data_IF_680305010252
#
_entry.id   IF_680305010252
#
_cell.length_a   1.000
_cell.length_b   1.000
_cell.length_c   1.000
_cell.angle_alpha   90.00
_cell.angle_beta   90.00
_cell.angle_gamma   90.00
#
_symmetry.space_group_name_H-M   'P 1'
#
loop_
_entity.id
_entity.type
_entity.pdbx_description
1 polymer ?
#
# COMPACT_ATOMS: atom_id res chain seq x y z
N UNK A 1 -11.40 -30.21 -26.91
CA UNK A 1 -13.06 -29.99 -25.61
C UNK A 1 -12.95 -28.94 -24.65
N UNK A 2 -14.13 -28.14 -24.73
CA UNK A 2 -13.90 -27.02 -23.77
C UNK A 2 -13.92 -27.20 -22.22
N UNK A 3 -14.05 -26.19 -21.78
CA UNK A 3 -14.14 -25.75 -20.64
C UNK A 3 -15.20 -26.62 -19.98
N UNK A 4 -15.12 -27.53 -18.10
CA UNK A 4 -16.27 -28.79 -18.17
C UNK A 4 -15.94 -29.03 -16.39
N UNK A 5 -16.23 -29.56 -16.42
CA UNK A 5 -16.39 -30.67 -15.11
C UNK A 5 -16.73 -31.87 -15.55
N UNK A 6 -15.49 -33.27 -15.20
CA UNK A 6 -15.29 -34.31 -15.22
C UNK A 6 -15.27 -34.92 -13.96
N UNK A 7 -15.33 -36.21 -14.09
CA UNK A 7 -15.35 -37.46 -12.95
C UNK A 7 -14.08 -38.21 -13.61
N UNK A 8 -12.70 -38.34 -13.28
CA UNK A 8 -12.30 -39.47 -13.44
C UNK A 8 -12.45 -40.48 -12.39
N UNK A 9 -12.97 -41.43 -13.33
CA UNK A 9 -13.57 -43.00 -12.36
C UNK A 9 -12.32 -44.10 -12.41
N UNK A 10 -12.04 -44.19 -11.72
CA UNK A 10 -11.28 -45.70 -11.54
C UNK A 10 -12.39 -46.53 -11.40
N UNK A 11 -12.25 -47.78 -12.01
CA UNK A 11 -12.96 -48.75 -11.31
C UNK A 11 -11.71 -50.11 -11.21
N UNK A 12 -11.93 -50.51 -9.94
CA UNK A 12 -11.43 -52.41 -9.83
C UNK A 12 -12.29 -53.08 -10.09
N UNK A 13 -11.62 -54.18 -10.90
CA UNK A 13 -13.06 -55.09 -11.09
C UNK A 13 -12.17 -56.72 -10.89
N UNK A 14 -13.38 -57.57 -10.73
CA UNK A 14 -12.48 -59.16 -10.11
C UNK A 14 -12.34 -59.72 -11.36
N UNK A 15 -11.80 -61.02 -11.30
CA UNK A 15 -11.74 -61.93 -12.35
C UNK A 15 -12.87 -62.19 -13.46
N UNK A 16 -14.30 -62.10 -12.31
CA UNK A 16 -15.53 -62.40 -13.27
C UNK A 16 -15.97 -60.88 -13.79
N UNK A 17 -15.36 -59.88 -13.71
CA UNK A 17 -16.07 -58.78 -14.34
C UNK A 17 -16.46 -57.59 -13.68
N UNK A 18 -16.41 -58.13 -12.28
CA UNK A 18 -17.56 -57.37 -11.40
C UNK A 18 -16.80 -56.09 -10.65
N UNK A 19 -17.52 -55.10 -10.53
CA UNK A 19 -16.94 -53.84 -9.60
C UNK A 19 -16.54 -54.65 -8.24
N UNK A 20 -15.40 -54.11 -7.72
CA UNK A 20 -14.82 -54.51 -6.50
C UNK A 20 -14.60 -53.37 -5.64
N UNK A 21 -14.20 -51.94 -6.62
CA UNK A 21 -13.94 -51.12 -5.65
C UNK A 21 -13.56 -49.60 -7.25
N UNK A 22 -14.46 -48.89 -6.54
CA UNK A 22 -14.51 -47.29 -7.24
C UNK A 22 -14.23 -46.45 -6.83
N UNK A 23 -13.11 -45.17 -6.86
CA UNK A 23 -12.84 -44.07 -6.41
C UNK A 23 -13.32 -43.06 -7.90
N UNK A 24 -13.28 -42.17 -7.47
CA UNK A 24 -14.28 -40.84 -8.44
C UNK A 24 -13.30 -39.68 -7.98
N UNK A 25 -12.20 -39.14 -8.96
CA UNK A 25 -11.79 -37.98 -8.87
C UNK A 25 -12.09 -36.74 -9.78
N UNK A 26 -12.61 -35.68 -8.90
CA UNK A 26 -13.10 -34.94 -9.47
C UNK A 26 -12.25 -33.96 -10.53
N UNK A 27 -12.23 -33.54 -11.72
CA UNK A 27 -11.38 -32.98 -12.30
C UNK A 27 -11.76 -31.90 -13.45
N UNK A 28 -11.55 -30.95 -12.97
CA UNK A 28 -11.94 -29.37 -14.32
C UNK A 28 -10.84 -28.97 -15.26
N UNK A 29 -11.38 -29.18 -16.27
CA UNK A 29 -10.50 -28.55 -17.02
C UNK A 29 -10.91 -26.94 -17.70
N UNK A 30 -9.85 -26.32 -16.78
CA UNK A 30 -10.52 -24.73 -17.33
C UNK A 30 -8.85 -23.91 -17.70
N UNK A 31 -8.55 -23.80 -18.55
CA UNK A 31 -7.86 -22.98 -19.96
C UNK A 31 -7.92 -21.45 -19.62
N UNK A 32 -9.04 -20.72 -18.83
CA UNK A 32 -9.12 -19.25 -19.08
C UNK A 32 -8.34 -18.79 -17.88
N UNK A 33 -7.24 -17.42 -17.93
CA UNK A 33 -6.56 -17.01 -16.82
C UNK A 33 -7.46 -16.24 -16.20
N UNK A 34 -7.62 -16.20 -14.61
CA UNK A 34 -8.55 -15.12 -13.77
C UNK A 34 -8.60 -13.83 -14.47
N UNK A 35 -9.52 -13.43 -13.87
CA UNK A 35 -10.10 -11.99 -14.42
C UNK A 35 -9.20 -11.05 -13.45
N UNK A 36 -8.29 -9.84 -14.01
CA UNK A 36 -7.87 -8.98 -13.16
C UNK A 36 -8.98 -8.20 -12.46
N UNK A 37 -8.57 -6.90 -11.95
CA UNK A 37 -9.02 -5.73 -11.75
C UNK A 37 -8.65 -4.16 -11.72
N UNK A 38 -8.56 -3.52 -10.35
CA UNK A 38 -7.64 -2.18 -9.98
C UNK A 38 -6.90 -2.43 -9.11
N UNK A 39 -5.83 -1.74 -8.82
CA UNK A 39 -5.15 -1.19 -8.18
C UNK A 39 -5.14 0.14 -7.86
N UNK A 40 -5.26 -0.34 -6.02
CA UNK A 40 -5.61 1.30 -4.98
C UNK A 40 -4.78 1.00 -4.26
N UNK A 41 -4.68 2.53 -3.94
CA UNK A 41 -3.55 2.56 -2.56
C UNK A 41 -4.05 3.07 -1.56
N UNK A 42 -3.74 2.43 0.05
CA UNK A 42 -4.58 3.17 1.10
C UNK A 42 -3.55 3.91 1.95
N UNK A 43 -3.90 5.30 1.91
CA UNK A 43 -2.73 6.14 2.58
C UNK A 43 -3.38 6.60 3.85
N UNK A 44 -2.38 6.41 5.15
CA UNK A 44 -2.71 7.19 6.05
C UNK A 44 -2.69 8.50 6.12
N UNK A 45 -3.83 9.26 7.14
CA UNK A 45 -3.61 10.53 6.78
C UNK A 45 -1.98 10.96 7.84
N UNK A 46 -1.51 12.48 7.38
CA UNK A 46 -0.74 13.17 7.65
C UNK A 46 0.57 12.93 6.52
N UNK A 47 0.69 11.74 5.81
CA UNK A 47 1.84 12.09 4.95
C UNK A 47 0.88 11.92 3.63
N UNK A 48 1.30 12.91 3.16
CA UNK A 48 0.45 13.42 1.47
C UNK A 48 1.27 13.56 0.41
N UNK A 49 1.97 12.03 0.34
CA UNK A 49 2.14 11.43 -0.71
C UNK A 49 1.77 11.13 -1.67
N UNK A 50 1.79 11.47 -2.97
CA UNK A 50 0.57 11.02 -4.33
C UNK A 50 0.76 9.38 -4.50
N UNK A 51 -0.60 9.18 -4.91
CA UNK A 51 -0.81 7.64 -5.51
C UNK A 51 0.67 6.93 -6.00
N UNK A 52 1.10 7.53 -6.40
CA UNK A 52 2.42 7.02 -7.43
C UNK A 52 3.60 6.99 -6.46
N UNK A 53 3.56 7.33 -4.78
CA UNK A 53 4.98 7.36 -4.18
C UNK A 53 4.66 6.28 -3.15
N UNK A 54 5.76 5.46 -3.15
CA UNK A 54 5.87 4.79 -2.36
C UNK A 54 6.84 5.64 -0.81
N UNK A 55 6.83 5.89 0.53
CA UNK A 55 7.28 6.60 1.31
C UNK A 55 7.54 5.42 2.47
N UNK A 56 8.56 4.91 3.22
CA UNK A 56 8.58 4.45 4.13
C UNK A 56 8.38 5.34 5.60
N UNK A 57 7.68 4.79 6.41
CA UNK A 57 7.32 5.14 7.75
C UNK A 57 8.69 4.75 8.78
N UNK A 58 8.63 6.11 8.82
CA UNK A 58 9.94 6.32 9.85
C UNK A 58 10.33 5.44 11.46
N UNK A 59 11.39 4.21 11.74
CA UNK A 59 10.94 4.05 12.58
C UNK A 59 10.26 4.32 13.91
N UNK A 60 9.54 3.89 14.77
CA UNK A 60 9.24 4.17 16.11
C UNK A 60 7.53 5.20 15.70
N UNK A 61 7.15 5.25 14.44
CA UNK A 61 5.80 5.55 14.47
C UNK A 61 5.06 4.64 13.88
N UNK A 62 4.00 4.11 14.67
CA UNK A 62 2.91 3.03 14.70
C UNK A 62 1.53 3.53 14.19
N UNK A 63 0.78 3.96 13.02
CA UNK A 63 -0.05 4.98 12.86
C UNK A 63 -0.67 3.26 12.75
N UNK A 64 -1.95 3.30 13.32
CA UNK A 64 -2.92 2.18 12.90
C UNK A 64 -3.39 2.17 11.82
N UNK A 65 -3.12 2.60 11.10
CA UNK A 65 -3.83 2.71 9.32
C UNK A 65 -2.96 2.34 7.94
N UNK A 66 -3.16 1.01 7.75
CA UNK A 66 -1.95 0.24 7.03
C UNK A 66 -1.85 1.09 5.34
N UNK A 67 -0.51 1.31 5.65
CA UNK A 67 -0.37 1.70 4.37
C UNK A 67 0.34 0.51 2.72
N UNK A 68 -1.01 0.36 2.12
CA UNK A 68 -0.79 -0.66 1.53
C UNK A 68 -1.26 -0.38 0.02
N UNK A 69 -0.38 -1.37 -1.29
CA UNK A 69 -0.90 -1.60 -2.18
C UNK A 69 -2.27 -2.66 -2.31
N UNK A 70 -3.48 -2.18 -2.62
CA UNK A 70 -4.49 -2.95 -2.85
C UNK A 70 -4.96 -3.73 -4.07
N UNK A 71 -4.82 -5.03 -4.40
CA UNK A 71 -5.40 -5.06 -5.75
C UNK A 71 -7.33 -5.77 -5.46
N UNK A 72 -8.11 -5.36 -6.04
CA UNK A 72 -9.48 -5.66 -6.05
C UNK A 72 -9.82 -5.95 -7.12
N UNK A 73 -11.07 -6.92 -7.02
CA UNK A 73 -11.89 -7.14 -8.08
C UNK A 73 -10.66 -8.07 -8.81
N UNK A 74 -10.58 -9.21 -8.30
CA UNK A 74 -9.50 -10.65 -8.78
C UNK A 74 -10.64 -11.30 -9.02
N UNK A 75 -10.97 -12.11 -9.55
CA UNK A 75 -11.86 -12.93 -9.80
C UNK A 75 -11.56 -14.03 -10.85
N UNK A 76 -12.36 -15.29 -10.94
CA UNK A 76 -12.06 -16.50 -11.63
C UNK A 76 -13.75 -16.90 -11.48
N UNK A 77 -14.31 -17.42 -12.60
CA UNK A 77 -15.58 -18.05 -12.57
C UNK A 77 -14.96 -19.36 -13.06
N UNK A 78 -13.93 -19.83 -13.54
CA UNK A 78 -13.77 -21.18 -13.69
C UNK A 78 -13.55 -22.35 -12.66
N UNK A 79 -12.56 -22.80 -12.98
CA UNK A 79 -11.72 -23.32 -11.15
C UNK A 79 -11.52 -22.51 -9.92
N UNK A 80 -11.96 -21.20 -9.90
CA UNK A 80 -11.56 -20.29 -8.74
C UNK A 80 -10.09 -19.77 -8.58
N UNK A 81 -9.94 -18.88 -7.96
CA UNK A 81 -8.61 -18.48 -7.35
C UNK A 81 -7.91 -19.35 -6.49
N UNK A 82 -6.54 -19.53 -6.69
CA UNK A 82 -5.36 -20.40 -5.88
C UNK A 82 -5.18 -19.39 -4.80
N UNK A 83 -3.45 -18.43 -5.79
CA UNK A 83 -2.67 -17.94 -5.18
C UNK A 83 -2.58 -16.55 -5.88
N UNK A 84 -1.15 -15.80 -5.45
CA UNK A 84 -0.92 -14.85 -5.75
C UNK A 84 0.72 -14.24 -5.62
N UNK A 85 1.31 -13.81 -6.20
CA UNK A 85 2.25 -13.75 -6.46
C UNK A 85 2.72 -11.93 -6.26
N UNK A 86 3.27 -10.77 -5.43
CA UNK A 86 4.01 -9.83 -5.65
C UNK A 86 5.36 -9.54 -6.35
N UNK A 87 5.06 -8.94 -7.41
CA UNK A 87 6.54 -8.79 -8.13
C UNK A 87 6.46 -7.27 -8.34
N UNK A 88 7.66 -7.12 -8.08
CA UNK A 88 8.95 -5.83 -9.03
C UNK A 88 9.76 -6.10 -10.14
N UNK A 89 9.52 -5.17 -10.61
CA UNK A 89 10.40 -5.06 -12.01
C UNK A 89 11.69 -3.71 -11.79
N UNK A 90 12.88 -3.89 -11.64
CA UNK A 90 13.37 -2.28 -11.98
C UNK A 90 14.06 -2.44 -13.78
N UNK A 91 14.51 -1.15 -13.62
CA UNK A 91 14.71 -0.17 -15.27
C UNK A 91 15.83 -1.32 -15.94
N UNK A 92 16.49 -2.33 -15.04
CA UNK A 92 17.45 -3.60 -16.16
C UNK A 92 16.53 -4.53 -16.19
N UNK A 93 15.10 -4.65 -16.02
CA UNK A 93 14.62 -5.61 -16.42
C UNK A 93 14.77 -7.00 -15.65
N UNK A 94 15.09 -6.93 -13.77
CA UNK A 94 15.47 -8.28 -13.32
C UNK A 94 14.38 -7.99 -12.02
N UNK A 95 13.56 -9.03 -12.48
CA UNK A 95 12.37 -8.86 -11.36
C UNK A 95 12.61 -10.14 -10.05
N UNK A 96 11.78 -9.36 -9.34
CA UNK A 96 12.12 -9.83 -7.81
C UNK A 96 10.22 -10.04 -7.79
N UNK A 97 10.48 -11.25 -6.78
CA UNK A 97 9.00 -11.89 -6.54
C UNK A 97 9.12 -11.96 -4.73
N UNK A 98 7.55 -12.02 -3.90
CA UNK A 98 7.36 -12.66 -3.42
C UNK A 98 5.80 -13.32 -3.34
N UNK A 99 5.70 -14.52 -1.91
CA UNK A 99 4.55 -14.77 -1.99
C UNK A 99 3.42 -13.76 -1.53
N UNK A 100 2.23 -13.33 -2.15
CA UNK A 100 0.96 -12.80 -1.59
C UNK A 100 -0.05 -12.94 -1.22
N UNK A 101 -0.50 -12.70 -0.38
CA UNK A 101 -2.06 -13.59 0.72
C UNK A 101 -3.22 -13.26 -0.10
N UNK A 102 -3.48 -13.97 -0.57
CA UNK A 102 -4.52 -13.77 -1.57
C UNK A 102 -6.67 -14.12 -0.13
N UNK A 103 -6.96 -12.63 -0.25
CA UNK A 103 -8.38 -12.82 0.12
C UNK A 103 -9.60 -13.99 -1.25
N UNK A 104 -9.19 -14.85 -1.23
CA UNK A 104 -10.33 -15.33 -2.19
C UNK A 104 -11.74 -15.05 -2.02
N UNK A 105 -12.48 -15.12 -1.14
CA UNK A 105 -13.61 -14.42 -0.72
C UNK A 105 -14.11 -12.90 -1.78
N UNK A 106 -13.32 -12.07 -0.84
CA UNK A 106 -13.36 -10.83 -1.65
C UNK A 106 -12.69 -10.46 -3.06
N UNK A 107 -12.03 -11.66 -3.21
CA UNK A 107 -11.45 -11.14 -4.61
C UNK A 107 -10.05 -10.12 -4.38
N UNK A 108 -9.47 -10.04 -3.29
CA UNK A 108 -8.51 -9.13 -3.06
C UNK A 108 -6.84 -9.57 -2.67
N UNK A 109 -6.29 -8.75 -3.02
CA UNK A 109 -4.50 -9.11 -2.34
C UNK A 109 -4.13 -7.30 -1.52
N UNK A 110 -3.52 -8.03 -0.86
CA UNK A 110 -3.03 -6.38 0.27
C UNK A 110 -1.16 -6.64 0.24
N UNK A 111 -0.42 -5.65 -0.37
CA UNK A 111 0.46 -6.16 0.14
C UNK A 111 1.35 -4.78 0.69
N UNK A 112 1.86 -4.58 2.04
CA UNK A 112 2.46 -3.61 2.60
C UNK A 112 3.26 -2.79 1.91
N UNK A 113 3.03 -1.17 2.08
CA UNK A 113 4.38 -0.66 1.36
C UNK A 113 5.62 -0.84 1.89
N UNK A 114 5.74 -1.34 3.05
CA UNK A 114 7.04 -1.81 3.73
C UNK A 114 7.46 -2.64 2.93
N UNK A 115 6.57 -3.68 2.55
CA UNK A 115 7.49 -5.04 1.81
C UNK A 115 7.51 -4.72 0.39
N UNK A 116 6.58 -4.20 -0.13
CA UNK A 116 6.30 -3.75 -1.26
C UNK A 116 7.60 -2.86 -1.73
N UNK A 117 8.19 -2.15 -1.14
CA UNK A 117 9.29 -1.25 -1.20
C UNK A 117 10.60 -1.25 -0.29
N UNK A 118 10.47 -2.81 -0.06
CA UNK A 118 12.45 -3.14 0.86
C UNK A 118 13.10 -3.48 0.12
N UNK A 119 14.44 -3.19 0.81
CA UNK A 119 15.64 -3.16 0.04
C UNK A 119 15.67 -4.22 -0.54
N UNK A 120 15.41 -5.47 -0.61
CA UNK A 120 15.26 -6.85 -1.11
C UNK A 120 14.87 -7.10 -1.99
N UNK A 121 13.54 -6.15 -2.25
CA UNK A 121 12.83 -6.30 -3.65
C UNK A 121 13.27 -4.88 -4.56
N UNK A 122 13.32 -3.84 -3.64
CA UNK A 122 13.53 -2.30 -4.27
C UNK A 122 14.89 -2.05 -3.80
N UNK A 123 16.01 -2.52 -4.43
CA UNK A 123 17.45 -2.16 -3.94
C UNK A 123 17.65 -0.47 -4.32
N UNK A 124 17.52 0.11 -5.19
CA UNK A 124 17.92 1.32 -5.72
C UNK A 124 16.37 2.26 -5.38
N UNK A 125 17.28 3.43 -4.26
CA UNK A 125 15.77 4.03 -3.79
C UNK A 125 15.98 5.43 -5.08
N UNK A 126 14.63 5.92 -4.62
CA UNK A 126 14.15 7.34 -5.67
C UNK A 126 14.43 6.56 -7.11
N UNK A 127 13.62 5.24 -7.52
CA UNK A 127 13.22 4.70 -9.24
C UNK A 127 12.28 4.40 -9.22
N UNK A 128 12.25 4.42 -10.42
CA UNK A 128 10.69 4.07 -10.97
C UNK A 128 10.84 2.11 -11.11
N UNK A 129 9.59 1.59 -10.75
CA UNK A 129 9.51 0.06 -11.14
C UNK A 129 7.94 -0.27 -11.60
N UNK A 130 8.28 -1.02 -12.51
CA UNK A 130 6.97 -2.11 -12.85
C UNK A 130 6.35 -2.90 -11.64
N UNK A 131 5.66 -2.84 -10.73
CA UNK A 131 5.04 -3.74 -9.61
C UNK A 131 3.73 -3.95 -9.86
N UNK A 132 3.42 -5.38 -9.23
CA UNK A 132 2.10 -5.86 -9.68
C UNK A 132 1.70 -7.10 -8.94
N UNK A 133 0.94 -8.15 -9.46
CA UNK A 133 0.68 -9.34 -9.30
C UNK A 133 0.94 -10.49 -9.88
N UNK A 134 1.24 -11.34 -9.75
CA UNK A 134 0.96 -12.30 -10.98
C UNK A 134 -0.72 -13.30 -10.12
N UNK A 135 -1.48 -13.44 -10.57
CA UNK A 135 -2.48 -14.30 -10.13
C UNK A 135 -2.81 -15.49 -10.62
N UNK A 136 -3.49 -16.72 -9.81
CA UNK A 136 -3.14 -18.15 -10.00
C UNK A 136 -4.61 -18.91 -9.83
N UNK A 137 -5.13 -18.81 -10.28
CA UNK A 137 -6.48 -20.10 -10.58
C UNK A 137 -6.13 -21.47 -10.31
N UNK A 138 -6.84 -22.10 -10.06
CA UNK A 138 -6.87 -23.87 -9.10
C UNK A 138 -6.54 -24.66 -10.42
N UNK A 139 -6.64 -24.05 -11.57
CA UNK A 139 -6.44 -25.04 -12.53
C UNK A 139 -4.68 -24.47 -13.40
N UNK A 140 -4.09 -23.49 -12.84
CA UNK A 140 -2.92 -23.13 -12.75
C UNK A 140 -2.65 -22.29 -13.77
N UNK A 141 -3.56 -21.48 -14.42
CA UNK A 141 -3.09 -20.57 -15.43
C UNK A 141 -3.22 -19.36 -14.61
N UNK A 142 -2.54 -18.39 -15.26
CA UNK A 142 -2.17 -16.72 -14.54
C UNK A 142 -2.08 -16.12 -15.49
N UNK A 143 -2.63 -14.75 -15.09
CA UNK A 143 -2.45 -13.36 -15.41
C UNK A 143 -1.59 -12.24 -14.86
N UNK A 144 -1.30 -11.33 -15.13
CA UNK A 144 -0.79 -10.02 -14.67
C UNK A 144 -1.28 -9.24 -14.45
N UNK A 145 -1.12 -8.17 -13.68
CA UNK A 145 -1.97 -7.03 -12.97
C UNK A 145 -0.51 -6.16 -12.79
N UNK A 146 -0.88 -4.92 -13.27
CA UNK A 146 0.33 -4.15 -12.77
C UNK A 146 0.76 -2.38 -13.13
N UNK A 147 1.08 -1.98 -12.77
CA UNK A 147 1.38 -0.74 -13.34
C UNK A 147 3.03 -0.39 -12.86
N UNK A 148 3.34 0.94 -13.32
CA UNK A 148 4.39 2.01 -12.89
C UNK A 148 4.43 2.36 -11.59
N UNK A 149 5.46 2.88 -10.99
CA UNK A 149 5.40 3.57 -9.20
C UNK A 149 6.75 3.82 -9.41
N UNK A 150 7.22 5.17 -8.84
CA UNK A 150 7.86 5.05 -8.33
C UNK A 150 8.56 5.11 -6.57
N UNK A 151 9.54 4.65 -6.12
CA UNK A 151 9.72 4.16 -4.85
C UNK A 151 10.51 5.22 -4.19
N UNK A 152 10.20 6.03 -3.13
CA UNK A 152 11.03 7.38 -2.29
C UNK A 152 10.91 7.12 -0.78
N UNK A 153 12.11 6.22 -0.34
CA UNK A 153 12.07 5.90 0.89
C UNK A 153 12.85 7.02 1.14
N UNK A 154 13.13 8.58 0.94
CA UNK A 154 13.39 9.52 1.66
C UNK A 154 12.65 10.76 1.97
N UNK A 155 12.40 10.85 3.03
CA UNK A 155 11.50 11.87 3.57
C UNK A 155 12.00 13.25 3.72
N UNK A 156 11.75 14.13 2.67
CA UNK A 156 12.23 15.26 2.86
C UNK A 156 12.54 15.98 4.46
N UNK A 157 14.14 16.90 4.60
CA UNK A 157 13.53 17.65 5.58
C UNK A 157 12.04 18.34 6.53
N UNK A 158 11.88 18.10 7.42
CA UNK A 158 11.06 19.24 7.64
C UNK A 158 11.74 20.20 9.37
N UNK A 159 10.97 21.54 9.24
CA UNK A 159 11.20 22.42 10.76
C UNK A 159 9.56 22.06 11.35
N UNK A 160 9.86 21.74 12.25
CA UNK A 160 8.84 21.89 13.15
C UNK A 160 8.80 22.88 14.27
N UNK A 161 7.98 23.87 14.60
CA UNK A 161 8.30 25.32 15.26
C UNK A 161 6.80 25.13 16.38
N UNK A 162 6.90 25.76 17.45
CA UNK A 162 5.80 25.57 18.25
C UNK A 162 5.82 27.13 18.78
N UNK A 163 4.37 27.77 18.77
CA UNK A 163 4.65 29.13 19.17
C UNK A 163 4.76 29.57 20.80
N UNK A 164 5.94 30.72 20.86
CA UNK A 164 5.54 30.73 21.99
C UNK A 164 4.63 31.85 22.54
N UNK A 165 4.18 31.53 22.99
CA UNK A 165 2.46 32.73 23.17
C UNK A 165 3.30 34.22 24.59
N UNK A 166 4.14 33.63 25.06
CA UNK A 166 4.97 34.86 25.64
C UNK A 166 5.13 36.44 25.06
N UNK A 167 5.90 35.59 23.78
CA UNK A 167 6.42 36.36 22.39
C UNK A 167 5.92 36.36 21.65
N UNK A 168 4.65 36.15 21.39
CA UNK A 168 3.99 35.72 20.35
C UNK A 168 5.05 34.79 19.05
N UNK A 169 5.99 35.02 18.96
CA UNK A 169 7.00 33.98 18.49
C UNK A 169 7.11 33.02 18.00
N UNK A 170 7.26 32.36 16.66
CA UNK A 170 7.26 30.76 16.60
C UNK A 170 9.04 30.67 16.74
N UNK A 171 9.38 29.31 17.38
CA UNK A 171 10.45 29.07 17.82
C UNK A 171 10.76 27.65 17.41
N UNK A 172 11.80 27.25 16.89
CA UNK A 172 12.41 25.74 16.50
C UNK A 172 11.74 24.95 17.76
N UNK A 173 10.96 23.87 17.88
CA UNK A 173 10.89 22.89 18.35
C UNK A 173 12.33 22.05 18.83
N UNK A 174 12.41 22.47 20.17
CA UNK A 174 13.17 21.09 20.91
C UNK A 174 13.11 20.14 22.42
N UNK A 175 13.30 19.20 21.91
CA UNK A 175 12.69 18.37 23.06
C UNK A 175 13.07 18.79 24.55
N UNK A 176 11.98 18.58 25.34
CA UNK A 176 11.94 19.24 26.51
C UNK A 176 12.21 20.63 27.09
N UNK A 177 11.53 21.49 25.66
CA UNK A 177 11.31 23.24 25.91
C UNK A 177 9.95 23.44 26.47
N UNK A 178 10.37 24.30 27.41
CA UNK A 178 8.95 25.02 27.71
C UNK A 178 8.06 25.54 27.14
N UNK A 179 6.35 25.05 26.97
CA UNK A 179 5.31 25.81 26.56
C UNK A 179 4.88 26.65 27.20
N UNK A 180 4.27 27.46 26.66
CA UNK A 180 3.57 28.49 27.51
C UNK A 180 1.70 28.87 27.62
N UNK A 181 1.45 27.51 26.35
CA UNK A 181 0.67 27.59 25.77
C UNK A 181 -0.04 26.33 25.64
N UNK A 182 -1.47 26.16 26.46
CA UNK A 182 -2.39 24.64 25.75
C UNK A 182 -3.93 25.58 25.55
N UNK A 183 -4.26 25.19 24.08
CA UNK A 183 -3.60 24.30 23.36
C UNK A 183 -2.87 24.66 22.45
N UNK A 184 -1.73 24.25 22.54
CA UNK A 184 -0.24 24.67 21.62
C UNK A 184 -0.56 24.94 20.59
N UNK A 185 0.49 25.28 19.99
CA UNK A 185 0.18 26.30 18.58
C UNK A 185 1.71 25.19 17.85
N UNK A 186 1.36 24.46 17.38
CA UNK A 186 2.43 24.09 16.40
C UNK A 186 2.37 24.35 14.98
N UNK A 187 3.36 24.81 14.09
CA UNK A 187 3.22 24.34 12.34
C UNK A 187 4.63 23.85 12.19
N UNK A 188 4.72 23.01 11.20
CA UNK A 188 5.38 22.43 9.89
C UNK A 188 5.92 23.30 9.06
N UNK A 189 7.00 23.48 8.57
CA UNK A 189 7.68 23.97 7.43
C UNK A 189 8.24 22.67 6.85
N UNK A 190 7.81 23.35 5.64
CA UNK A 190 8.32 22.37 4.47
C UNK A 190 9.17 22.80 3.40
N UNK A 191 10.87 22.51 2.90
CA UNK A 191 10.77 23.63 1.78
C UNK A 191 10.10 23.44 0.47
N UNK A 192 10.11 24.81 0.08
CA UNK A 192 9.22 24.78 -1.65
C UNK A 192 10.36 23.52 -2.64
N UNK A 193 11.52 23.82 -2.47
CA UNK A 193 12.50 22.65 -3.22
C UNK A 193 12.34 21.50 -3.02
N UNK A 194 11.48 21.39 -1.93
CA UNK A 194 11.33 19.41 -1.70
C UNK A 194 9.84 18.91 -2.47
N UNK A 195 9.40 19.84 -2.98
CA UNK A 195 7.66 19.46 -3.83
C UNK A 195 8.31 19.16 -5.26
N UNK A 196 7.60 18.13 -5.09
CA UNK A 196 7.47 17.31 -6.84
C UNK A 196 7.08 18.44 -7.79
N UNK A 197 6.19 19.14 -7.26
CA UNK A 197 5.47 20.47 -8.44
C UNK A 197 6.86 21.63 -8.97
N UNK A 198 7.48 21.60 -8.17
CA UNK A 198 8.44 22.33 -7.69
C UNK A 198 9.75 22.20 -7.86
N UNK A 199 10.32 20.55 -7.68
CA UNK A 199 11.76 20.46 -8.21
C UNK A 199 11.86 19.85 -9.43
N UNK A 200 10.96 19.62 -10.29
CA UNK A 200 10.87 19.19 -11.77
C UNK A 200 11.36 17.27 -11.59
N UNK A 201 10.82 16.59 -10.52
CA UNK A 201 11.23 15.39 -9.87
C UNK A 201 9.99 14.68 -9.74
N UNK A 202 10.22 13.31 -9.72
CA UNK A 202 9.04 12.64 -8.91
C UNK A 202 9.44 12.14 -7.73
N UNK A 203 10.28 13.06 -6.87
CA UNK A 203 10.40 12.37 -5.17
C UNK A 203 10.39 13.68 -4.91
N UNK A 204 10.30 13.67 -3.64
CA UNK A 204 9.97 14.56 -2.18
C UNK A 204 8.59 14.55 -2.37
N UNK A 205 8.36 15.80 -1.36
CA UNK A 205 6.59 15.92 -1.12
C UNK A 205 5.78 16.32 -2.12
N UNK A 206 4.51 15.23 -2.21
CA UNK A 206 3.80 15.40 -3.53
C UNK A 206 2.69 15.91 -3.01
N UNK A 207 2.57 16.58 -2.51
CA UNK A 207 1.14 17.42 -1.81
C UNK A 207 0.96 18.75 -2.28
N UNK A 208 -0.21 19.18 -2.33
CA UNK A 208 -0.34 21.10 -2.97
C UNK A 208 -1.14 21.23 -1.62
N UNK A 209 -1.69 20.72 -0.62
CA UNK A 209 -2.83 21.44 0.55
C UNK A 209 -1.55 21.64 1.31
N UNK A 210 -1.34 22.85 1.77
CA UNK A 210 -0.45 24.22 2.74
C UNK A 210 -1.34 25.01 2.97
N UNK A 211 -1.17 25.39 4.03
CA UNK A 211 -2.68 26.86 4.98
C UNK A 211 -2.12 28.31 4.28
N UNK A 212 -0.72 28.04 4.50
CA UNK A 212 0.15 29.11 4.54
C UNK A 212 1.71 28.90 3.71
N UNK A 213 2.05 30.09 3.19
CA UNK A 213 3.54 29.86 3.03
C UNK A 213 4.35 31.53 2.53
N UNK A 214 5.83 30.94 2.61
CA UNK A 214 6.68 32.17 2.76
C UNK A 214 7.28 32.30 1.22
N UNK A 215 8.08 32.91 1.30
CA UNK A 215 9.80 33.01 -0.07
C UNK A 215 10.86 31.27 -0.23
N UNK A 216 10.41 30.39 1.29
CA UNK A 216 11.10 29.33 1.30
C UNK A 216 10.09 28.12 1.18
N UNK A 217 9.25 28.22 2.12
CA UNK A 217 8.33 27.04 3.01
C UNK A 217 6.82 27.43 2.54
N UNK A 218 6.23 25.84 2.85
CA UNK A 218 5.16 25.30 2.79
C UNK A 218 4.71 24.90 4.13
N UNK A 219 3.77 25.96 4.58
CA UNK A 219 3.52 26.34 6.57
C UNK A 219 2.35 25.73 6.56
N UNK A 220 2.03 24.51 7.58
CA UNK A 220 0.64 23.47 7.55
C UNK A 220 0.79 24.26 9.76
N UNK A 221 -0.09 24.50 9.98
CA UNK A 221 -0.53 24.90 11.65
C UNK A 221 -1.49 24.17 11.84
N UNK A 222 -0.89 23.70 13.34
CA UNK A 222 -2.04 22.79 13.80
C UNK A 222 -2.10 23.29 15.69
N UNK A 223 -3.27 22.95 16.14
CA UNK A 223 -3.54 22.80 17.27
C UNK A 223 -3.52 21.40 18.39
N UNK A 224 -2.46 21.67 19.14
CA UNK A 224 -1.89 20.47 19.92
C UNK A 224 -2.52 20.36 21.50
N UNK A 225 -3.42 19.82 22.26
CA UNK A 225 -4.12 19.68 23.35
C UNK A 225 -2.96 19.20 24.92
N UNK A 226 -2.84 19.45 25.70
CA UNK A 226 -1.93 18.60 26.60
C UNK A 226 -2.15 18.56 28.14
N UNK A 227 -2.39 17.80 29.04
CA UNK A 227 -2.36 16.38 28.40
C UNK A 227 -3.43 16.00 27.51
N UNK A 228 -3.38 15.19 26.99
CA UNK A 228 -4.12 14.29 25.93
C UNK A 228 -4.98 13.40 26.83
N UNK A 229 -6.05 13.70 27.43
CA UNK A 229 -6.54 13.19 28.75
C UNK A 229 -7.63 12.24 27.44
N UNK A 230 -7.31 11.78 26.51
CA UNK A 230 -8.22 10.33 25.81
C UNK A 230 -7.34 9.34 25.55
N UNK A 231 -7.88 8.20 26.12
CA UNK A 231 -7.46 7.24 24.89
C UNK A 231 -7.97 7.31 23.54
N UNK A 232 -6.69 7.29 22.92
CA UNK A 232 -5.98 7.29 21.64
C UNK A 232 -7.40 6.53 20.75
N UNK A 233 -8.80 6.84 20.97
CA UNK A 233 -9.34 5.79 19.61
C UNK A 233 -9.71 6.82 18.26
N UNK A 234 -8.94 6.91 17.35
CA UNK A 234 -9.20 7.82 16.58
C UNK A 234 -10.26 6.76 15.46
N UNK A 235 -11.14 7.19 15.45
CA UNK A 235 -12.76 6.61 15.13
C UNK A 235 -12.21 7.88 13.77
N UNK A 236 -11.87 6.88 12.57
CA UNK A 236 -12.30 7.59 11.02
C UNK A 236 -13.37 8.36 10.34
N UNK A 237 -14.23 9.08 11.55
CA UNK A 237 -15.24 9.48 11.09
C UNK A 237 -15.04 11.10 12.08
N UNK A 238 -15.73 12.18 10.88
CA UNK A 238 -15.63 13.73 11.56
C UNK A 238 -14.61 14.18 10.71
N UNK A 239 -14.57 15.10 9.78
CA UNK A 239 -15.61 15.99 9.76
C UNK A 239 -15.86 15.79 8.11
N UNK A 240 -17.45 15.94 8.12
CA UNK A 240 -17.93 17.14 7.06
C UNK A 240 -17.72 18.75 7.03
N UNK A 241 -17.77 19.01 6.03
CA UNK A 241 -17.91 20.21 5.77
C UNK A 241 -19.43 21.12 6.16
N UNK A 242 -19.60 22.26 6.59
CA UNK A 242 -20.33 23.63 6.31
C UNK A 242 -19.39 24.03 5.02
#
# INVERSE_FOLDING_TARGET
MGEDSFTLREVITDLQGKEVSRQDYPLAIDRTPPATGTISYTRNGWNFGSEAIFTSVPAGMQYASVQALVFNGLSDKGSGLANAEYFITDAAGVERKKPAEINTVEGSVTVQVADASSNALAPENRSEYKVGIYLYDKAGNRIELSRRSVIDRVKPDDIIQVQDATTGSWVTYQSGMTVFQNPISVRVLRKKSDFTAVNGSKYGWADSNFQTSDSTYNIYTFKYIYPNVGILIMNSRLWQEE
#
